data_IF_437627568652
#
_entry.id   IF_437627568652
#
_cell.length_a   1.000
_cell.length_b   1.000
_cell.length_c   1.000
_cell.angle_alpha   90.00
_cell.angle_beta   90.00
_cell.angle_gamma   90.00
#
_symmetry.space_group_name_H-M   'P 1'
#
loop_
_entity.id
_entity.type
_entity.pdbx_description
1 polymer ?
#
# COMPACT_ATOMS: atom_id res chain seq x y z
N UNK A 1 -12.50 -9.22 -13.34
CA UNK A 1 -12.81 -8.71 -11.66
C UNK A 1 -11.84 -8.89 -10.76
N UNK A 2 -10.79 -7.40 -10.55
CA UNK A 2 -9.96 -7.13 -9.80
C UNK A 2 -9.78 -7.96 -8.48
N UNK A 3 -8.68 -8.75 -8.01
CA UNK A 3 -7.99 -9.38 -6.93
C UNK A 3 -7.96 -8.09 -6.68
N UNK A 4 -8.68 -8.57 -4.69
CA UNK A 4 -8.47 -7.31 -3.87
C UNK A 4 -6.53 -7.41 -3.56
N UNK A 5 -5.91 -7.91 -4.13
CA UNK A 5 -4.16 -7.52 -3.91
C UNK A 5 -4.29 -6.38 -5.14
N UNK A 6 -4.66 -6.81 -6.37
CA UNK A 6 -4.53 -5.29 -7.29
C UNK A 6 -5.40 -3.85 -7.10
N UNK A 7 -6.84 -3.99 -6.22
CA UNK A 7 -6.89 -2.58 -5.66
C UNK A 7 -6.27 -2.51 -4.65
N UNK A 8 -5.48 -3.01 -3.48
CA UNK A 8 -4.69 -2.82 -2.76
C UNK A 8 -3.43 -1.90 -3.10
N UNK A 9 -2.77 -2.76 -4.30
CA UNK A 9 -1.70 -1.92 -5.29
C UNK A 9 -1.96 -0.86 -5.62
N UNK A 10 -3.33 -0.66 -6.45
CA UNK A 10 -3.33 0.51 -6.51
C UNK A 10 -4.38 1.43 -6.11
N UNK A 11 -4.35 1.25 -4.53
CA UNK A 11 -4.52 2.21 -3.38
C UNK A 11 -3.29 2.94 -2.88
N UNK A 12 -1.92 2.01 -2.78
CA UNK A 12 -0.73 2.13 -2.37
C UNK A 12 -0.26 2.98 -3.25
N UNK A 13 -0.13 2.62 -4.74
CA UNK A 13 0.45 4.07 -6.17
C UNK A 13 -0.01 5.03 -5.76
N UNK A 14 -1.71 5.40 -5.81
CA UNK A 14 -1.93 6.46 -5.63
C UNK A 14 -1.61 7.03 -4.34
N UNK A 15 -1.40 6.67 -3.31
CA UNK A 15 -1.36 7.51 -2.15
C UNK A 15 0.33 8.16 -2.18
N UNK A 16 1.23 6.56 -2.89
CA UNK A 16 2.60 6.85 -3.02
C UNK A 16 2.76 8.40 -3.95
N UNK A 17 1.93 8.46 -5.15
CA UNK A 17 2.11 9.19 -6.16
C UNK A 17 1.88 10.93 -5.34
N UNK A 18 0.50 10.90 -4.49
CA UNK A 18 0.11 11.75 -3.71
C UNK A 18 0.99 12.37 -2.73
N UNK A 19 2.24 11.48 -1.72
CA UNK A 19 2.72 11.71 -1.18
C UNK A 19 4.17 12.22 -1.56
N UNK A 20 4.61 11.62 -2.83
CA UNK A 20 5.56 12.25 -3.97
C UNK A 20 5.33 13.74 -4.48
N UNK A 21 4.13 13.65 -5.04
CA UNK A 21 4.14 15.14 -5.36
C UNK A 21 3.90 16.33 -4.31
N UNK A 22 3.52 15.75 -3.15
CA UNK A 22 2.90 16.70 -1.96
C UNK A 22 5.19 17.25 -1.19
N UNK A 23 6.03 16.09 -1.43
CA UNK A 23 7.36 16.16 -1.12
C UNK A 23 7.63 17.24 -2.02
N UNK A 24 7.83 17.17 -2.96
CA UNK A 24 8.25 18.17 -4.14
C UNK A 24 7.50 19.97 -4.17
N UNK A 25 6.88 20.05 -3.27
CA UNK A 25 6.23 21.15 -3.21
C UNK A 25 6.83 21.69 -1.91
N UNK A 26 7.42 23.29 -2.30
CA UNK A 26 7.74 24.13 -1.09
C UNK A 26 6.84 25.28 -0.82
N UNK A 27 6.51 25.35 0.53
CA UNK A 27 5.65 26.28 1.07
C UNK A 27 6.38 28.06 0.98
N UNK A 28 5.40 28.03 0.68
CA UNK A 28 5.78 30.03 0.12
C UNK A 28 5.81 31.09 1.51
N UNK A 29 5.67 30.12 2.71
CA UNK A 29 5.52 30.79 4.38
C UNK A 29 5.91 30.17 5.36
N UNK A 30 5.71 30.89 6.19
CA UNK A 30 5.58 30.03 7.95
C UNK A 30 4.33 29.10 8.39
N UNK A 31 3.42 30.05 8.04
CA UNK A 31 2.00 29.56 7.78
C UNK A 31 1.96 28.51 7.06
N UNK A 32 1.70 28.12 6.46
CA UNK A 32 2.18 27.72 4.93
C UNK A 32 2.90 26.21 4.64
N UNK A 33 4.09 26.46 5.72
CA UNK A 33 4.82 25.54 6.29
C UNK A 33 4.42 24.47 7.66
N UNK A 34 3.60 24.77 8.23
CA UNK A 34 3.11 24.43 9.43
C UNK A 34 2.17 23.50 8.38
N UNK A 35 0.90 23.82 8.03
CA UNK A 35 -0.04 23.24 6.79
C UNK A 35 0.43 22.30 6.19
N UNK A 36 1.38 22.41 5.30
CA UNK A 36 2.08 21.39 4.64
C UNK A 36 2.98 20.34 5.67
N UNK A 37 3.92 20.61 6.22
CA UNK A 37 4.19 19.35 6.99
C UNK A 37 3.54 18.63 8.12
N UNK A 38 1.93 19.06 8.39
CA UNK A 38 0.65 18.35 8.66
C UNK A 38 -0.05 17.43 7.56
N UNK A 39 0.11 18.02 6.29
CA UNK A 39 0.02 16.99 5.18
C UNK A 39 0.28 16.23 5.02
N UNK A 40 2.04 16.71 4.73
CA UNK A 40 3.11 15.58 4.85
C UNK A 40 2.68 14.37 5.84
N UNK A 41 2.55 14.39 6.85
CA UNK A 41 2.57 13.61 8.27
C UNK A 41 1.44 12.64 8.03
N UNK A 42 0.30 12.94 7.44
CA UNK A 42 -0.83 12.39 7.22
C UNK A 42 -0.91 11.74 5.51
N UNK A 43 -0.15 12.20 4.62
CA UNK A 43 0.11 10.94 3.72
C UNK A 43 1.23 10.27 3.69
N UNK A 44 2.34 10.60 4.52
CA UNK A 44 3.32 9.49 4.97
C UNK A 44 2.31 8.23 5.43
N UNK A 45 1.47 8.85 6.69
CA UNK A 45 0.85 7.77 7.32
C UNK A 45 0.16 6.83 6.17
N UNK A 46 -0.43 7.75 5.14
CA UNK A 46 -1.42 6.98 4.63
C UNK A 46 -0.44 5.93 3.83
N UNK A 47 0.78 6.33 3.05
CA UNK A 47 1.17 5.42 2.18
C UNK A 47 1.74 4.37 3.10
N UNK A 48 1.85 4.09 4.20
CA UNK A 48 2.13 3.29 5.35
C UNK A 48 1.70 2.28 5.43
N UNK A 49 0.02 3.01 5.64
CA UNK A 49 -1.23 1.49 6.00
C UNK A 49 -1.60 1.37 4.30
N UNK A 50 -1.65 1.86 3.37
CA UNK A 50 -1.72 0.71 1.70
C UNK A 50 -0.60 0.27 1.81
N UNK A 51 0.84 0.70 2.44
CA UNK A 51 1.59 -0.37 2.38
C UNK A 51 1.29 -1.55 3.29
N UNK A 52 1.39 -1.73 4.36
CA UNK A 52 1.28 -2.34 5.43
C UNK A 52 -0.45 -3.62 4.50
N UNK A 53 -1.42 -3.23 4.37
CA UNK A 53 -2.28 -4.06 3.40
C UNK A 53 -1.71 -4.21 2.11
N UNK A 54 -1.10 -4.40 1.57
CA UNK A 54 -0.77 -4.95 0.42
C UNK A 54 0.48 -5.84 0.91
N UNK A 55 1.51 -6.11 1.67
CA UNK A 55 2.48 -6.93 2.60
C UNK A 55 1.37 -7.55 3.05
N UNK A 56 0.34 -7.73 4.00
CA UNK A 56 -0.58 -8.60 4.09
C UNK A 56 -1.39 -9.89 3.35
N UNK A 57 -2.03 -8.68 1.66
CA UNK A 57 -2.34 -9.61 0.99
C UNK A 57 -1.60 -10.20 -0.04
N UNK A 58 -0.50 -10.01 -0.31
CA UNK A 58 0.54 -11.30 -0.34
C UNK A 58 0.92 -12.07 0.19
N UNK A 59 1.33 -11.70 1.82
CA UNK A 59 1.79 -13.31 2.45
C UNK A 59 0.15 -13.91 2.84
N UNK A 60 -0.97 -13.48 2.39
CA UNK A 60 -2.50 -14.56 2.07
C UNK A 60 -2.58 -14.94 1.07
N UNK A 61 -1.97 -14.29 0.11
CA UNK A 61 -2.01 -15.20 -1.21
C UNK A 61 -1.15 -16.10 -1.42
N UNK A 62 0.18 -16.15 -1.03
CA UNK A 62 1.46 -17.09 -1.04
C UNK A 62 1.04 -18.28 -0.09
N UNK A 63 0.16 -18.23 1.10
CA UNK A 63 -0.31 -19.13 2.16
C UNK A 63 -1.39 -19.94 1.09
N UNK A 64 -2.39 -19.33 1.23
CA UNK A 64 -3.56 -19.65 -0.03
C UNK A 64 -3.02 -21.04 -1.29
N UNK A 65 -1.96 -20.35 -2.04
CA UNK A 65 -1.29 -21.02 -2.98
C UNK A 65 -0.27 -22.23 -2.79
N UNK A 66 0.18 -22.20 -1.73
CA UNK A 66 1.29 -23.08 -0.63
C UNK A 66 0.79 -24.19 -0.35
N UNK A 67 -1.05 -24.15 0.11
CA UNK A 67 -2.09 -24.72 0.11
C UNK A 67 -2.49 -25.77 -0.95
N UNK A 68 -2.29 -25.52 -2.00
CA UNK A 68 -2.36 -26.08 -3.65
C UNK A 68 -1.49 -26.69 -3.97
N UNK A 69 -1.08 -27.41 -3.32
CA UNK A 69 0.05 -28.41 -3.79
C UNK A 69 -0.23 -29.85 -4.64
N UNK A 70 0.33 -30.10 -5.27
CA UNK A 70 -0.78 -31.46 -5.91
C UNK A 70 -0.93 -32.87 -5.03
N UNK A 71 -2.64 -32.90 -5.80
CA UNK A 71 -2.90 -34.04 -4.67
C UNK A 71 -2.51 -34.99 -5.05
N UNK A 72 -1.92 -35.26 -3.75
CA UNK A 72 -1.10 -36.47 -3.10
C UNK A 72 -1.89 -37.64 -3.54
N UNK A 73 -1.54 -38.20 -4.64
CA UNK A 73 -2.27 -39.71 -4.95
C UNK A 73 -1.52 -40.72 -4.18
N UNK A 74 -1.73 -40.35 -3.07
CA UNK A 74 -1.97 -41.88 -2.15
C UNK A 74 -2.73 -42.74 -2.57
N UNK A 75 -2.91 -42.98 -3.68
CA UNK A 75 -4.00 -44.36 -3.13
C UNK A 75 -2.95 -45.58 -3.02
N UNK A 76 -3.25 -45.89 -1.47
CA UNK A 76 -3.00 -47.47 -1.74
C UNK A 76 -3.53 -48.58 -2.03
#
# INVERSE_FOLDING_TARGET
MYSDLDRARQGFNRTSEILAELERVSPDGPEDAVRHNALLHIARLRAYIALGRVAELERSTHAHRACEGPPTNRLF
#
